data_IF_831401651533
#
_entry.id   IF_831401651533
#
_cell.length_a   1.000
_cell.length_b   1.000
_cell.length_c   1.000
_cell.angle_alpha   90.00
_cell.angle_beta   90.00
_cell.angle_gamma   90.00
#
_symmetry.space_group_name_H-M   'P 1'
#
loop_
_entity.id
_entity.type
_entity.pdbx_description
1 polymer ?
#
# COMPACT_ATOMS: atom_id res chain seq x y z
N UNK A 1 89.24 -36.54 -24.87
CA UNK A 1 87.57 -36.16 -24.79
C UNK A 1 88.00 -34.67 -24.05
N UNK A 2 87.57 -34.21 -25.12
CA UNK A 2 86.47 -33.55 -25.71
C UNK A 2 86.49 -32.27 -26.42
N UNK A 3 86.93 -32.18 -27.53
CA UNK A 3 85.75 -31.60 -28.27
C UNK A 3 84.81 -30.35 -28.21
N UNK A 4 85.04 -29.23 -28.89
CA UNK A 4 84.44 -27.85 -28.86
C UNK A 4 83.03 -28.46 -30.12
N UNK A 5 82.47 -27.86 -30.52
CA UNK A 5 82.03 -26.76 -30.96
C UNK A 5 80.64 -25.45 -30.47
N UNK A 6 81.08 -24.22 -30.97
CA UNK A 6 80.68 -23.01 -31.10
C UNK A 6 79.43 -23.56 -32.43
N UNK A 7 78.37 -23.24 -32.18
CA UNK A 7 77.48 -23.21 -33.31
C UNK A 7 76.42 -21.71 -33.14
N UNK A 8 76.51 -20.74 -33.70
CA UNK A 8 75.68 -19.57 -34.03
C UNK A 8 74.73 -20.00 -35.38
N UNK A 9 73.39 -19.96 -35.19
CA UNK A 9 72.33 -19.83 -36.43
C UNK A 9 71.50 -18.75 -35.83
N UNK A 10 71.64 -17.78 -37.07
CA UNK A 10 70.32 -16.86 -37.34
C UNK A 10 69.19 -17.19 -37.75
N UNK A 11 67.87 -17.32 -37.06
CA UNK A 11 66.98 -17.41 -37.61
C UNK A 11 65.87 -16.41 -37.38
N UNK A 12 65.57 -15.36 -37.69
CA UNK A 12 64.28 -14.04 -37.63
C UNK A 12 62.77 -14.87 -37.75
N UNK A 13 61.70 -14.54 -37.07
CA UNK A 13 60.49 -14.68 -36.96
C UNK A 13 59.55 -13.72 -36.31
N UNK A 14 59.53 -12.73 -36.67
CA UNK A 14 57.85 -12.03 -36.36
C UNK A 14 57.63 -12.83 -35.80
N UNK A 15 56.70 -12.77 -34.75
CA UNK A 15 55.33 -12.53 -33.76
C UNK A 15 54.87 -11.76 -32.92
N UNK A 16 54.30 -10.92 -34.22
CA UNK A 16 53.58 -10.05 -33.32
C UNK A 16 52.42 -10.14 -32.86
N UNK A 17 52.31 -10.58 -31.76
CA UNK A 17 50.84 -10.77 -31.32
C UNK A 17 50.67 -9.66 -30.90
N UNK A 18 49.39 -9.16 -31.54
CA UNK A 18 48.83 -7.71 -31.32
C UNK A 18 48.26 -7.57 -29.70
N UNK A 19 49.11 -7.39 -28.92
CA UNK A 19 48.56 -6.87 -27.49
C UNK A 19 47.77 -6.04 -27.55
N UNK A 20 46.92 -6.86 -27.19
CA UNK A 20 45.51 -6.08 -27.11
C UNK A 20 44.90 -5.20 -26.25
N UNK A 21 45.67 -3.78 -26.26
CA UNK A 21 45.52 -2.80 -25.11
C UNK A 21 44.44 -2.98 -25.02
N UNK A 22 43.99 -3.54 -23.77
CA UNK A 22 42.42 -3.61 -22.45
C UNK A 22 42.90 -2.13 -21.57
N UNK A 23 42.06 -1.48 -22.63
CA UNK A 23 41.85 0.08 -21.85
C UNK A 23 41.59 -0.44 -20.17
N UNK A 24 42.53 0.06 -19.52
CA UNK A 24 41.66 0.12 -17.90
C UNK A 24 40.55 1.21 -17.56
N UNK A 25 40.32 1.97 -18.55
CA UNK A 25 39.05 2.52 -18.36
C UNK A 25 37.56 1.44 -18.69
N UNK A 26 37.89 0.73 -20.16
CA UNK A 26 36.98 -0.46 -20.45
C UNK A 26 36.78 -1.02 -19.56
N UNK A 27 37.39 -1.90 -18.25
CA UNK A 27 37.18 -2.95 -17.80
C UNK A 27 36.22 -2.22 -16.45
N UNK A 28 36.96 -0.97 -15.97
CA UNK A 28 36.07 0.31 -14.65
C UNK A 28 34.72 0.25 -15.54
N UNK A 29 33.91 0.41 -16.62
CA UNK A 29 32.67 0.75 -16.91
C UNK A 29 32.30 -0.55 -16.76
N UNK A 30 32.68 -1.77 -17.30
CA UNK A 30 32.14 -3.03 -17.30
C UNK A 30 30.99 -3.77 -15.79
N UNK A 31 32.43 -2.87 -15.01
CA UNK A 31 31.87 -3.22 -13.77
C UNK A 31 30.75 -2.54 -13.16
N UNK A 32 30.77 -1.54 -13.13
CA UNK A 32 30.21 -0.05 -12.64
C UNK A 32 28.72 -0.66 -13.09
N UNK A 33 28.53 -0.52 -14.52
CA UNK A 33 27.19 -0.26 -14.95
C UNK A 33 26.33 -1.60 -14.01
N UNK A 34 26.68 -2.95 -13.82
CA UNK A 34 25.66 -4.02 -13.42
C UNK A 34 25.45 -3.72 -12.04
N UNK A 35 26.43 -2.97 -11.47
CA UNK A 35 26.47 -3.08 -10.38
C UNK A 35 25.83 -1.76 -9.66
N UNK A 36 25.81 -0.85 -10.15
CA UNK A 36 24.74 0.52 -9.88
C UNK A 36 22.92 -0.07 -10.39
N UNK A 37 23.31 -0.80 -11.41
CA UNK A 37 21.83 -1.24 -11.82
C UNK A 37 21.30 -2.50 -10.84
N UNK A 38 21.98 -3.45 -10.31
CA UNK A 38 21.82 -4.59 -9.21
C UNK A 38 21.06 -3.70 -7.83
N UNK A 39 22.35 -2.21 -7.60
CA UNK A 39 21.83 -1.70 -6.40
C UNK A 39 20.42 -0.98 -6.80
N UNK A 40 20.10 -0.25 -7.70
CA UNK A 40 18.92 0.52 -8.04
C UNK A 40 18.14 -0.41 -8.32
N UNK A 41 18.30 -2.01 -8.72
CA UNK A 41 16.82 -2.48 -8.41
C UNK A 41 16.67 -3.60 -7.15
N UNK A 42 17.84 -3.65 -6.14
CA UNK A 42 17.65 -3.93 -4.96
C UNK A 42 16.72 -2.69 -4.01
N UNK A 43 17.49 -1.52 -4.75
CA UNK A 43 16.56 -0.18 -3.48
C UNK A 43 15.39 0.15 -4.02
N UNK A 44 14.72 -0.33 -5.53
CA UNK A 44 13.22 -0.43 -6.13
C UNK A 44 12.47 -1.44 -5.31
N UNK A 45 13.03 -2.67 -5.34
CA UNK A 45 12.37 -3.93 -4.58
C UNK A 45 12.45 -3.36 -2.97
N UNK A 46 13.40 -3.23 -2.80
CA UNK A 46 12.77 -2.58 -0.69
C UNK A 46 11.94 -1.79 -0.58
N UNK A 47 11.82 -0.39 -1.28
CA UNK A 47 10.72 0.15 -1.42
C UNK A 47 9.64 -0.01 -1.73
N UNK A 48 9.42 -1.04 -2.68
CA UNK A 48 7.95 -1.76 -3.24
C UNK A 48 7.53 -2.56 -2.54
N UNK A 49 8.99 -3.63 -1.57
CA UNK A 49 8.41 -4.41 -0.93
C UNK A 49 8.30 -4.43 0.62
N UNK A 50 7.92 -3.55 1.61
CA UNK A 50 7.83 -3.49 2.55
C UNK A 50 7.43 -4.39 3.13
N UNK A 51 8.02 -5.05 3.89
CA UNK A 51 7.99 -6.56 4.27
C UNK A 51 7.56 -6.30 5.48
N UNK A 52 6.05 -6.53 5.77
CA UNK A 52 5.46 -6.59 6.68
C UNK A 52 5.59 -8.09 7.20
N UNK A 53 6.00 -8.50 8.72
CA UNK A 53 5.70 -9.93 8.93
C UNK A 53 4.19 -10.14 9.50
N UNK A 54 3.63 -9.35 9.18
CA UNK A 54 1.80 -9.80 9.28
C UNK A 54 1.31 -10.35 9.03
N UNK A 55 0.38 -11.41 9.19
CA UNK A 55 -0.25 -11.97 7.83
C UNK A 55 -0.93 -11.75 7.05
N UNK A 56 -1.93 -11.81 5.86
CA UNK A 56 -2.78 -11.15 5.51
C UNK A 56 -4.07 -10.77 6.20
N UNK A 57 -4.51 -9.95 6.13
CA UNK A 57 -6.04 -9.64 6.94
C UNK A 57 -6.83 -10.65 5.89
N UNK A 58 -7.63 -11.30 6.93
CA UNK A 58 -9.33 -12.01 6.57
C UNK A 58 -10.46 -11.14 6.64
N UNK A 59 -10.77 -10.18 5.83
CA UNK A 59 -11.97 -9.97 5.80
C UNK A 59 -13.20 -10.78 5.58
N UNK A 60 -13.91 -10.85 6.38
CA UNK A 60 -15.55 -11.44 6.22
C UNK A 60 -16.41 -11.13 5.55
N UNK A 61 -17.39 -11.38 4.64
CA UNK A 61 -18.36 -11.18 3.32
C UNK A 61 -19.30 -10.16 4.32
N UNK A 62 -19.32 -8.73 3.19
CA UNK A 62 -20.41 -7.80 3.58
C UNK A 62 -21.33 -7.07 2.27
N UNK A 63 -22.21 -6.88 2.57
CA UNK A 63 -23.31 -6.50 1.23
C UNK A 63 -22.35 -5.14 1.24
N UNK A 64 -22.10 -4.89 -0.44
CA UNK A 64 -21.49 -4.30 -1.06
C UNK A 64 -21.86 -3.86 -2.14
N UNK A 65 -22.87 -3.38 -2.71
CA UNK A 65 -23.72 -4.20 -3.57
C UNK A 65 -22.92 -2.43 -5.09
N UNK A 66 -22.55 -1.73 -4.31
CA UNK A 66 -22.19 -0.50 -5.53
C UNK A 66 -20.46 -0.54 -5.17
N UNK A 67 -19.96 -1.46 -4.51
CA UNK A 67 -18.22 -1.71 -4.67
C UNK A 67 -17.32 -1.51 -5.62
N UNK A 68 -17.53 -1.69 -6.90
CA UNK A 68 -17.18 -1.67 -7.90
C UNK A 68 -17.62 -0.49 -8.89
N UNK A 69 -18.30 0.40 -7.94
CA UNK A 69 -18.36 1.93 -8.78
C UNK A 69 -17.25 2.94 -9.08
N UNK A 70 -17.40 3.73 -9.74
CA UNK A 70 -16.54 4.68 -9.89
C UNK A 70 -15.92 5.06 -9.28
N UNK A 71 -17.44 5.65 -7.57
CA UNK A 71 -16.70 6.57 -6.88
C UNK A 71 -15.82 5.69 -6.15
N UNK A 72 -16.45 4.55 -5.57
CA UNK A 72 -15.54 3.47 -4.59
C UNK A 72 -14.22 3.34 -5.62
N UNK A 73 -13.79 3.59 -6.53
CA UNK A 73 -12.44 3.45 -7.16
C UNK A 73 -11.92 4.76 -6.90
N UNK A 74 -12.52 5.57 -7.37
CA UNK A 74 -12.19 6.86 -6.61
C UNK A 74 -11.44 7.17 -5.14
N UNK A 75 -12.61 6.64 -4.41
CA UNK A 75 -11.98 6.94 -2.94
C UNK A 75 -10.50 5.71 -2.54
N UNK A 76 -10.79 4.63 -3.18
CA UNK A 76 -9.70 3.48 -2.93
C UNK A 76 -8.26 4.37 -3.53
N UNK A 77 -8.64 5.14 -4.85
CA UNK A 77 -6.98 5.63 -5.35
C UNK A 77 -6.98 7.15 -4.65
N UNK A 78 -7.71 8.05 -3.63
CA UNK A 78 -7.37 8.64 -2.81
C UNK A 78 -6.66 8.51 -1.71
N UNK A 79 -6.85 6.80 -0.89
CA UNK A 79 -6.84 6.76 0.14
C UNK A 79 -5.15 6.82 0.76
N UNK A 80 -4.36 7.01 1.59
CA UNK A 80 -2.88 6.89 2.20
C UNK A 80 -3.11 5.74 2.14
N UNK A 81 -1.26 6.10 2.02
CA UNK A 81 -0.70 3.92 2.19
C UNK A 81 -0.43 4.32 4.05
N UNK A 82 -1.30 5.05 5.18
CA UNK A 82 -1.17 4.98 5.97
C UNK A 82 -2.35 5.84 6.83
N UNK A 83 -2.95 5.46 7.67
CA UNK A 83 -3.97 6.11 8.75
C UNK A 83 -3.44 6.40 10.00
N UNK A 84 -2.62 7.50 10.27
CA UNK A 84 -2.28 7.76 11.58
C UNK A 84 -0.53 6.16 11.99
N UNK A 85 -0.84 5.63 12.56
CA UNK A 85 0.43 4.57 12.78
C UNK A 85 0.14 3.48 12.10
N UNK A 86 -0.91 2.81 11.34
CA UNK A 86 -1.52 2.08 10.82
C UNK A 86 -0.73 2.02 9.18
N UNK A 87 0.09 1.25 8.87
CA UNK A 87 0.55 0.93 7.54
C UNK A 87 -0.51 0.25 6.93
N UNK A 88 -0.66 0.15 5.69
CA UNK A 88 -1.42 -0.30 4.87
C UNK A 88 -1.00 -2.40 4.64
N UNK A 89 -2.26 -2.54 5.22
CA UNK A 89 -2.36 -4.68 5.10
C UNK A 89 -2.59 -4.89 3.68
N UNK A 90 -2.21 -5.79 3.85
CA UNK A 90 -2.56 -6.87 3.00
C UNK A 90 -3.96 -8.05 2.95
N UNK A 91 -4.38 -8.13 2.42
CA UNK A 91 -5.72 -8.71 2.65
C UNK A 91 -5.77 -10.15 1.55
N UNK A 92 -6.19 -11.33 2.23
CA UNK A 92 -6.84 -12.37 1.93
C UNK A 92 -6.82 -12.67 0.43
N UNK A 93 -6.62 -13.33 -0.38
CA UNK A 93 -7.45 -13.73 -1.48
C UNK A 93 -8.33 -14.85 -1.41
N UNK A 94 -9.49 -14.41 -2.16
CA UNK A 94 -10.03 -13.55 -2.99
C UNK A 94 -10.15 -12.04 -2.20
N UNK A 95 -9.71 -11.17 -2.28
CA UNK A 95 -9.97 -9.45 -1.62
C UNK A 95 -11.53 -9.52 -2.18
N UNK A 96 -12.29 -8.58 -0.86
CA UNK A 96 -13.09 -7.96 -1.18
C UNK A 96 -12.72 -6.86 -1.92
N UNK A 97 -13.72 -6.54 -2.61
CA UNK A 97 -14.11 -5.07 -4.03
C UNK A 97 -14.37 -3.91 -3.35
N UNK A 98 -14.35 -2.77 -3.33
CA UNK A 98 -14.04 -1.93 -2.77
C UNK A 98 -13.83 -2.37 -1.44
N UNK A 99 -12.81 -3.08 -0.75
CA UNK A 99 -11.95 -3.18 0.37
C UNK A 99 -10.60 -2.62 0.29
N UNK A 100 -9.91 -1.97 1.92
CA UNK A 100 -8.81 -1.59 1.74
C UNK A 100 -8.43 -1.80 3.67
N UNK A 101 -7.25 -2.27 4.28
CA UNK A 101 -6.76 -2.50 5.46
C UNK A 101 -5.54 -1.86 5.79
N UNK A 102 -5.48 -1.21 7.12
CA UNK A 102 -4.25 -1.06 7.59
C UNK A 102 -3.92 -1.39 8.85
N UNK A 103 -3.12 -1.78 9.78
CA UNK A 103 -2.51 -2.47 10.16
C UNK A 103 -1.44 -1.64 11.20
N UNK A 104 -1.11 -1.89 12.23
CA UNK A 104 0.07 -1.33 12.87
C UNK A 104 1.46 -2.69 12.83
N UNK A 105 2.84 -2.62 13.14
CA UNK A 105 3.43 -3.38 12.71
C UNK A 105 3.63 -4.19 13.92
N UNK A 106 2.88 -4.83 14.17
CA UNK A 106 2.40 -5.96 15.62
C UNK A 106 1.10 -7.21 15.06
N UNK A 107 1.44 -8.38 15.33
CA UNK A 107 0.15 -9.64 14.75
C UNK A 107 -0.84 -9.54 16.04
N UNK A 108 -0.84 -8.29 17.02
CA UNK A 108 -1.84 -8.65 17.82
C UNK A 108 -3.18 -7.85 17.54
N UNK A 109 -2.59 -6.45 17.60
CA UNK A 109 -3.62 -5.36 16.93
C UNK A 109 -4.66 -5.63 15.93
N UNK A 110 -5.96 -5.10 16.14
CA UNK A 110 -6.76 -4.92 15.32
C UNK A 110 -6.84 -4.20 14.12
N UNK A 111 -6.91 -4.77 13.28
CA UNK A 111 -6.57 -3.86 11.97
C UNK A 111 -7.80 -2.76 11.66
N UNK A 112 -7.48 -1.40 11.03
CA UNK A 112 -8.64 -0.47 10.79
C UNK A 112 -8.93 -1.05 9.34
N UNK A 113 -9.86 -1.28 8.94
CA UNK A 113 -10.68 -1.57 7.78
C UNK A 113 -11.96 -0.77 7.46
N UNK A 114 -11.34 -0.18 5.93
CA UNK A 114 -12.39 0.01 5.29
C UNK A 114 -12.96 -0.60 4.17
N UNK A 115 -14.00 -0.40 3.73
CA UNK A 115 -15.49 -0.48 2.83
C UNK A 115 -15.97 0.18 2.36
N UNK A 116 -15.89 0.26 1.04
CA UNK A 116 -16.74 1.46 0.47
C UNK A 116 -18.15 0.58 -0.59
N UNK A 117 -19.41 1.24 -0.80
CA UNK A 117 -20.52 0.67 -2.28
C UNK A 117 -21.19 0.13 -0.70
N UNK A 118 -21.36 0.41 0.52
CA UNK A 118 -22.48 -0.39 1.32
C UNK A 118 -24.16 -0.31 1.07
N UNK A 119 -25.06 -0.06 1.52
CA UNK A 119 -25.97 -0.14 1.56
C UNK A 119 -25.74 1.10 3.02
N UNK A 120 -27.17 2.13 2.87
CA UNK A 120 -27.48 2.83 4.03
C UNK A 120 -27.65 1.79 5.31
N UNK A 121 -26.36 2.65 6.24
CA UNK A 121 -26.31 2.29 7.33
C UNK A 121 -27.71 1.81 8.36
N UNK A 122 -27.54 0.72 8.65
CA UNK A 122 -28.57 0.97 10.11
C UNK A 122 -28.59 1.93 11.20
N UNK A 123 -29.81 1.98 11.81
CA UNK A 123 -30.03 3.34 12.72
C UNK A 123 -29.90 4.61 12.05
N UNK A 124 -29.21 4.87 10.68
CA UNK A 124 -29.09 6.52 10.04
C UNK A 124 -30.55 6.88 9.83
N UNK A 125 -31.38 7.47 10.70
CA UNK A 125 -32.87 8.21 10.74
C UNK A 125 -32.33 9.81 11.01
N UNK A 126 -33.60 10.06 10.49
CA UNK A 126 -33.45 11.88 10.89
C UNK A 126 -33.14 12.50 12.40
N UNK A 127 -33.34 11.67 13.35
CA UNK A 127 -32.57 12.02 14.80
C UNK A 127 -30.85 11.35 14.76
N UNK A 128 -30.55 11.02 13.95
CA UNK A 128 -29.08 10.55 14.41
C UNK A 128 -28.18 11.83 14.00
N UNK A 129 -26.74 11.54 15.24
CA UNK A 129 -26.29 12.22 15.86
C UNK A 129 -25.12 11.84 14.77
N UNK A 130 -24.38 13.31 14.28
CA UNK A 130 -23.25 12.92 12.94
C UNK A 130 -22.06 13.87 13.33
N UNK A 131 -21.08 13.58 13.12
CA UNK A 131 -19.91 14.08 13.94
C UNK A 131 -19.28 14.56 12.09
N UNK A 132 -18.96 15.58 12.25
CA UNK A 132 -17.66 16.37 11.27
C UNK A 132 -16.94 16.23 11.30
N UNK A 133 -15.61 15.76 10.68
CA UNK A 133 -14.57 15.93 10.76
C UNK A 133 -13.93 16.03 9.51
N UNK A 134 -13.39 17.37 9.29
CA UNK A 134 -12.34 17.72 7.81
C UNK A 134 -13.51 17.74 6.71
N UNK A 135 -14.67 18.25 7.14
CA UNK A 135 -15.97 17.90 5.54
C UNK A 135 -16.52 17.15 5.61
N UNK A 136 -16.46 15.88 6.14
CA UNK A 136 -16.85 14.87 6.37
C UNK A 136 -18.08 14.22 7.26
N UNK A 137 -19.30 13.92 7.01
CA UNK A 137 -20.45 14.01 7.90
C UNK A 137 -20.06 12.10 8.24
N UNK A 138 -19.79 11.59 9.03
CA UNK A 138 -19.79 10.34 9.46
C UNK A 138 -21.19 10.28 10.56
N UNK A 139 -21.61 9.00 10.63
CA UNK A 139 -22.76 8.20 11.76
C UNK A 139 -22.10 7.39 12.37
N UNK A 140 -21.70 7.20 13.47
CA UNK A 140 -20.97 6.44 13.78
C UNK A 140 -22.15 5.23 14.59
N UNK A 141 -21.31 4.05 13.89
CA UNK A 141 -22.03 2.44 14.78
C UNK A 141 -21.39 2.06 15.86
N UNK A 142 -21.73 2.39 17.19
CA UNK A 142 -20.53 1.89 18.32
C UNK A 142 -20.50 0.30 18.09
N UNK A 143 -19.43 -0.43 18.11
CA UNK A 143 -19.30 -1.38 18.67
C UNK A 143 -19.62 -1.89 20.44
N UNK A 144 -19.40 -1.51 21.07
CA UNK A 144 -19.42 -1.10 22.59
C UNK A 144 -20.61 -2.18 22.93
N UNK A 145 -22.03 -2.08 22.44
CA UNK A 145 -23.13 -2.68 22.69
C UNK A 145 -23.09 -3.94 22.78
N UNK A 146 -22.04 -4.41 21.69
CA UNK A 146 -21.84 -5.84 20.96
C UNK A 146 -20.29 -6.21 21.94
N UNK A 147 -19.70 -5.31 22.63
CA UNK A 147 -18.85 -5.94 23.23
C UNK A 147 -17.55 -5.74 22.89
N UNK A 148 -17.52 -5.18 21.49
CA UNK A 148 -16.21 -4.90 20.81
C UNK A 148 -15.30 -3.53 21.27
N UNK A 149 -14.37 -3.66 21.60
CA UNK A 149 -13.53 -2.03 21.69
C UNK A 149 -13.46 -2.35 20.27
N UNK A 150 -14.57 -1.33 19.01
CA UNK A 150 -14.18 -0.90 18.00
C UNK A 150 -15.33 -0.34 17.33
N UNK A 151 -15.79 1.29 16.32
CA UNK A 151 -16.59 1.59 16.20
C UNK A 151 -16.28 1.43 14.63
N UNK A 152 -17.62 1.45 14.26
CA UNK A 152 -17.76 1.63 12.44
C UNK A 152 -18.06 2.82 12.18
N UNK A 153 -17.92 3.62 11.42
CA UNK A 153 -18.02 5.07 11.36
C UNK A 153 -18.06 5.22 9.62
N UNK A 154 -19.64 5.75 9.02
CA UNK A 154 -20.37 5.90 7.98
C UNK A 154 -20.23 7.06 7.48
N UNK A 155 -19.51 7.41 6.23
CA UNK A 155 -19.85 8.48 5.34
C UNK A 155 -21.45 8.34 4.91
N UNK A 156 -21.83 9.55 5.33
CA UNK A 156 -23.85 9.68 5.17
C UNK A 156 -23.93 11.35 4.00
N UNK A 157 -22.99 11.77 4.01
CA UNK A 157 -23.02 13.03 2.71
C UNK A 157 -21.85 12.66 1.52
N UNK A 158 -22.21 11.53 0.98
CA UNK A 158 -21.28 11.02 0.17
C UNK A 158 -22.09 10.12 -1.11
N UNK A 159 -21.97 10.39 -2.37
CA UNK A 159 -22.81 9.32 -2.94
C UNK A 159 -22.98 7.86 -3.07
N UNK A 160 -21.98 7.40 -2.09
CA UNK A 160 -21.74 5.87 -1.78
C UNK A 160 -21.57 5.94 -0.31
N UNK A 161 -21.80 5.17 0.40
CA UNK A 161 -21.74 4.66 1.75
C UNK A 161 -20.24 4.27 2.08
N UNK A 162 -19.61 4.91 2.82
CA UNK A 162 -18.17 4.55 2.96
C UNK A 162 -18.13 3.83 4.47
N UNK A 163 -17.62 2.87 5.10
CA UNK A 163 -17.70 2.71 6.46
C UNK A 163 -16.19 2.66 6.80
N UNK A 164 -15.53 3.13 7.69
CA UNK A 164 -14.21 2.98 8.34
C UNK A 164 -14.47 2.12 9.97
N UNK A 165 -14.27 0.76 10.06
CA UNK A 165 -13.54 0.45 11.68
C UNK A 165 -12.20 0.87 12.13
N UNK A 166 -12.82 1.16 13.28
CA UNK A 166 -11.55 1.86 14.20
C UNK A 166 -11.45 1.30 15.27
N UNK A 167 -10.73 0.46 15.54
CA UNK A 167 -10.32 -0.30 16.84
C UNK A 167 -10.57 0.77 18.17
N UNK A 168 -10.48 1.02 18.92
CA UNK A 168 -10.34 1.53 20.38
C UNK A 168 -8.81 1.84 20.45
N UNK A 169 -8.62 2.98 21.14
CA UNK A 169 -7.60 3.36 21.44
C UNK A 169 -6.53 4.21 19.72
N UNK A 170 -7.11 3.87 18.80
CA UNK A 170 -6.40 3.99 17.92
C UNK A 170 -6.26 5.90 17.73
N UNK A 171 -6.91 6.32 18.11
CA UNK A 171 -7.03 7.96 18.54
C UNK A 171 -7.75 8.66 17.31
N UNK A 172 -7.87 9.55 17.31
CA UNK A 172 -8.69 10.31 15.86
C UNK A 172 -8.31 10.33 14.57
N UNK A 173 -6.03 10.37 14.78
CA UNK A 173 -5.67 10.48 13.10
C UNK A 173 -6.43 9.89 11.97
N UNK A 174 -6.60 8.36 12.35
CA UNK A 174 -7.08 7.68 10.83
C UNK A 174 -8.57 7.95 10.66
N UNK A 175 -9.60 8.77 11.50
CA UNK A 175 -10.99 9.10 10.75
C UNK A 175 -10.54 10.56 10.26
N UNK A 176 -9.15 11.09 10.89
CA UNK A 176 -8.74 12.93 9.66
C UNK A 176 -8.32 12.23 8.58
N UNK A 177 -7.60 11.60 8.34
CA UNK A 177 -6.67 11.14 7.01
C UNK A 177 -7.84 10.63 6.28
N UNK A 178 -9.11 9.33 6.66
CA UNK A 178 -9.61 8.66 5.52
C UNK A 178 -10.60 10.12 4.89
N UNK A 179 -10.66 10.94 6.29
CA UNK A 179 -11.77 12.21 5.80
C UNK A 179 -11.30 13.34 4.98
N UNK A 180 -9.42 13.37 4.75
CA UNK A 180 -9.23 14.09 3.71
C UNK A 180 -9.14 13.62 2.16
N UNK A 181 -9.08 12.17 2.71
CA UNK A 181 -9.01 11.51 1.53
C UNK A 181 -10.26 11.42 0.46
N UNK A 182 -11.33 10.77 1.60
CA UNK A 182 -12.80 10.82 0.67
C UNK A 182 -13.09 12.29 0.69
N UNK A 183 -12.84 13.14 1.12
CA UNK A 183 -13.03 14.67 0.63
C UNK A 183 -12.62 15.13 -0.19
N UNK A 184 -11.31 14.69 -0.90
CA UNK A 184 -10.90 15.05 -2.10
C UNK A 184 -10.92 14.16 -2.65
N UNK A 185 -11.73 12.79 -2.42
CA UNK A 185 -12.03 12.06 -4.08
C UNK A 185 -13.75 12.24 -4.48
N UNK A 186 -14.41 12.70 -3.43
CA UNK A 186 -16.03 12.36 -3.90
C UNK A 186 -16.61 13.61 -3.45
N UNK A 187 -17.63 14.52 -4.20
CA UNK A 187 -18.44 15.89 -3.58
C UNK A 187 -19.03 15.54 -2.44
N UNK A 188 -19.58 16.33 -1.86
CA UNK A 188 -20.80 16.60 -1.26
C UNK A 188 -22.30 15.86 -1.43
N UNK A 189 -23.16 15.52 -1.18
CA UNK A 189 -24.27 14.99 -1.47
C UNK A 189 -25.35 15.32 -0.22
N UNK A 190 -26.90 15.57 -0.44
CA UNK A 190 -27.67 15.94 0.77
C UNK A 190 -27.96 14.04 1.32
N UNK A 191 -27.99 14.42 2.53
CA UNK A 191 -28.26 13.10 3.32
C UNK A 191 -29.23 12.45 2.72
N UNK A 192 -29.17 11.28 2.72
CA UNK A 192 -30.81 10.34 2.79
C UNK A 192 -30.91 9.27 4.19
N UNK A 193 -31.11 10.16 4.84
CA UNK A 193 -31.26 9.72 6.44
C UNK A 193 -32.79 8.33 6.08
N UNK A 194 -33.12 7.40 7.09
CA UNK A 194 -34.43 6.86 7.51
C UNK A 194 -35.55 8.17 7.85
N UNK A 195 -36.79 8.15 7.52
CA UNK A 195 -37.54 8.06 9.11
C UNK A 195 -37.56 7.91 10.16
N UNK A 196 -38.31 8.66 10.68
CA UNK A 196 -38.23 7.82 12.57
C UNK A 196 -39.32 6.65 12.11
N UNK A 197 -39.06 6.11 13.13
CA UNK A 197 -39.89 4.56 13.51
C UNK A 197 -39.85 4.99 14.85
#
# INVERSE_FOLDING_TARGET
MTSEPNSIEPASTDTDTPEQRRHPAVIATAVALPVALLIGVIVAAVTVSGSSTRPPEALGPVDAPSAESADCTAVLDALPDSLGDYARAELVDPAPVGARAWAPDDDVSEPIVLRCGLPRPLGFDVASSLQVINGVQWFEVSGADSGLDASTWYTVDRPVYVALTVPGGSGPTPLQDASDAISSALPQTPLDPAPLE
#
